data_IF_554071307134
#
_entry.id   IF_554071307134
#
_cell.length_a   1.000
_cell.length_b   1.000
_cell.length_c   1.000
_cell.angle_alpha   90.00
_cell.angle_beta   90.00
_cell.angle_gamma   90.00
#
_symmetry.space_group_name_H-M   'P 1'
#
loop_
_entity.id
_entity.type
_entity.pdbx_description
1 polymer ?
#
# COMPACT_ATOMS: atom_id res chain seq x y z
N UNK A 1 -9.78 32.53 -13.74
CA UNK A 1 -9.63 30.58 -14.13
C UNK A 1 -8.79 29.92 -12.74
N UNK A 2 -9.79 29.64 -12.07
CA UNK A 2 -9.21 28.49 -10.92
C UNK A 2 -9.21 26.94 -11.92
N UNK A 3 -8.11 26.48 -12.20
CA UNK A 3 -8.22 24.79 -12.31
C UNK A 3 -8.02 24.31 -11.34
N UNK A 4 -9.62 23.79 -10.43
CA UNK A 4 -10.25 22.87 -9.93
C UNK A 4 -10.18 21.52 -10.13
N UNK A 5 -10.22 21.11 -11.49
CA UNK A 5 -10.53 19.69 -11.83
C UNK A 5 -9.43 19.08 -11.81
N UNK A 6 -8.05 19.65 -12.14
CA UNK A 6 -6.87 18.86 -12.39
C UNK A 6 -6.10 18.29 -10.88
N UNK A 7 -6.30 19.24 -9.58
CA UNK A 7 -5.83 18.94 -8.06
C UNK A 7 -6.95 17.40 -7.93
N UNK A 8 -8.29 17.29 -7.94
CA UNK A 8 -8.81 16.20 -7.58
C UNK A 8 -8.70 15.11 -8.31
N UNK A 9 -8.25 15.03 -9.60
CA UNK A 9 -8.28 13.67 -10.40
C UNK A 9 -7.17 13.17 -9.21
N UNK A 10 -5.59 13.97 -8.87
CA UNK A 10 -4.15 13.41 -8.86
C UNK A 10 -4.69 13.37 -7.20
N UNK A 11 -5.49 13.60 -6.45
CA UNK A 11 -5.71 12.98 -5.08
C UNK A 11 -6.09 11.91 -5.27
N UNK A 12 -7.12 12.14 -6.16
CA UNK A 12 -8.33 10.63 -6.00
C UNK A 12 -7.04 9.34 -6.87
N UNK A 13 -6.64 9.39 -7.76
CA UNK A 13 -5.43 8.55 -8.32
C UNK A 13 -4.31 8.33 -7.01
N UNK A 14 -3.60 9.62 -6.40
CA UNK A 14 -2.87 9.18 -4.78
C UNK A 14 -3.40 7.97 -3.88
N UNK A 15 -4.99 8.16 -3.87
CA UNK A 15 -5.47 7.66 -2.94
C UNK A 15 -5.97 6.14 -3.31
N UNK A 16 -6.04 6.12 -4.43
CA UNK A 16 -6.65 5.14 -5.35
C UNK A 16 -5.15 3.84 -5.26
N UNK A 17 -3.93 4.66 -5.80
CA UNK A 17 -2.63 3.81 -5.57
C UNK A 17 -2.43 3.52 -4.66
N UNK A 18 -2.33 4.10 -3.35
CA UNK A 18 -1.82 3.61 -1.99
C UNK A 18 -3.21 2.75 -1.31
N UNK A 19 -3.94 2.87 -1.64
CA UNK A 19 -5.24 1.86 -1.49
C UNK A 19 -4.75 0.43 -2.07
N UNK A 20 -4.26 0.37 -3.25
CA UNK A 20 -3.68 -1.02 -3.86
C UNK A 20 -2.78 -1.29 -3.58
N UNK A 21 -1.90 -0.26 -3.79
CA UNK A 21 -0.43 -0.74 -2.77
C UNK A 21 -0.53 -1.66 -1.66
N UNK A 22 -1.06 -1.16 -0.66
CA UNK A 22 -1.42 -1.24 0.83
C UNK A 22 -2.27 -2.67 0.74
N UNK A 23 -3.24 -2.77 0.04
CA UNK A 23 -3.75 -4.01 -0.51
C UNK A 23 -3.00 -5.27 -0.55
N UNK A 24 -2.20 -5.02 -1.73
CA UNK A 24 -1.22 -5.76 -1.69
C UNK A 24 -0.35 -6.64 -1.15
N UNK A 25 0.39 -5.83 -0.50
CA UNK A 25 1.34 -5.70 1.10
C UNK A 25 0.47 -6.33 1.72
N UNK A 26 -0.43 -6.09 2.32
CA UNK A 26 -1.31 -7.04 3.21
C UNK A 26 -1.66 -8.22 3.11
N UNK A 27 -2.18 -8.67 1.56
CA UNK A 27 -2.43 -9.97 1.08
C UNK A 27 -0.76 -11.05 1.14
N UNK A 28 0.14 -10.09 0.73
CA UNK A 28 1.79 -10.59 0.72
C UNK A 28 1.86 -10.90 2.26
N UNK A 29 1.95 -10.43 2.86
CA UNK A 29 2.03 -10.50 4.56
C UNK A 29 1.14 -12.21 5.22
N UNK A 30 -0.11 -11.46 4.13
CA UNK A 30 -0.95 -12.56 5.15
C UNK A 30 -0.96 -14.17 4.61
N UNK A 31 -0.66 -13.96 3.01
CA UNK A 31 0.26 -15.38 2.34
C UNK A 31 1.04 -15.42 3.14
N UNK A 32 1.96 -15.00 3.41
CA UNK A 32 3.54 -15.34 4.34
C UNK A 32 3.32 -15.78 5.63
N UNK A 33 2.21 -15.40 6.70
CA UNK A 33 1.54 -16.31 7.75
C UNK A 33 0.90 -17.48 7.69
N UNK A 34 0.33 -17.49 6.64
CA UNK A 34 -0.31 -18.91 6.63
C UNK A 34 0.61 -19.80 6.10
N UNK A 35 1.14 -19.59 5.21
CA UNK A 35 2.09 -20.83 4.30
C UNK A 35 2.71 -21.40 5.91
N UNK A 36 3.27 -20.08 6.64
CA UNK A 36 4.25 -20.33 7.63
C UNK A 36 3.74 -21.07 8.87
N UNK A 37 2.61 -20.55 8.72
CA UNK A 37 2.06 -21.85 9.70
C UNK A 37 0.96 -23.40 9.28
N UNK A 38 1.15 -23.37 8.06
CA UNK A 38 1.56 -24.59 7.32
C UNK A 38 2.34 -25.17 7.20
N UNK A 39 3.57 -24.74 7.07
CA UNK A 39 4.93 -25.25 6.84
C UNK A 39 5.62 -25.98 8.35
N UNK A 40 5.09 -25.18 9.05
CA UNK A 40 6.10 -25.63 10.35
C UNK A 40 5.43 -26.83 11.04
N UNK A 41 4.15 -26.91 10.73
CA UNK A 41 3.32 -28.35 11.63
C UNK A 41 3.43 -28.10 12.90
N UNK A 42 3.32 -26.69 13.53
CA UNK A 42 3.38 -26.03 15.04
C UNK A 42 2.88 -24.73 14.26
N UNK A 43 1.52 -24.42 15.34
CA UNK A 43 1.01 -23.26 15.14
C UNK A 43 1.96 -22.31 15.37
N UNK A 44 2.91 -21.83 14.71
CA UNK A 44 4.11 -20.18 14.63
C UNK A 44 3.19 -19.38 14.96
N UNK A 45 2.51 -18.89 14.41
CA UNK A 45 1.57 -17.91 14.89
C UNK A 45 0.07 -18.35 14.92
N UNK A 46 -0.41 -17.60 16.45
CA UNK A 46 -1.96 -17.39 16.87
C UNK A 46 -2.67 -16.50 15.88
N UNK A 47 -3.85 -16.60 15.88
CA UNK A 47 -4.80 -16.04 14.75
C UNK A 47 -4.84 -14.51 15.55
N UNK A 48 -4.87 -14.06 16.56
CA UNK A 48 -4.63 -12.79 17.76
C UNK A 48 -3.09 -12.39 16.44
N UNK A 49 -2.18 -12.91 16.59
CA UNK A 49 -0.82 -12.63 15.80
C UNK A 49 -0.46 -12.00 14.67
N UNK A 50 -1.87 -13.09 13.74
CA UNK A 50 -2.15 -12.60 12.34
C UNK A 50 -3.08 -11.88 11.97
N UNK A 51 -3.97 -11.76 12.99
CA UNK A 51 -4.77 -10.54 12.77
C UNK A 51 -4.33 -9.12 13.05
N UNK A 52 -3.37 -8.97 14.08
CA UNK A 52 -2.75 -7.57 14.79
C UNK A 52 -1.49 -7.72 13.77
N UNK A 53 -0.76 -8.52 12.73
CA UNK A 53 0.21 -8.30 12.16
C UNK A 53 -0.03 -7.51 10.92
N UNK A 54 -1.73 -8.15 10.33
CA UNK A 54 -2.44 -7.68 9.24
C UNK A 54 -2.92 -6.70 9.20
N UNK A 55 -3.10 -5.53 10.16
CA UNK A 55 -3.91 -4.34 10.71
C UNK A 55 -2.58 -3.34 10.41
N UNK A 56 -1.61 -4.08 11.30
CA UNK A 56 -0.19 -3.27 11.19
C UNK A 56 0.53 -2.75 10.27
N UNK A 57 0.42 -3.75 9.35
CA UNK A 57 1.36 -4.02 7.77
C UNK A 57 0.36 -3.30 6.84
N UNK A 58 -1.08 -3.51 7.10
CA UNK A 58 -1.73 -2.40 6.46
C UNK A 58 -1.57 -0.69 6.33
N UNK A 59 -1.46 -0.13 7.89
CA UNK A 59 -1.50 1.12 8.39
C UNK A 59 -0.78 1.07 8.45
N UNK A 60 0.90 0.87 8.26
CA UNK A 60 1.93 1.57 8.12
C UNK A 60 2.53 1.66 6.82
N UNK A 61 1.78 0.15 5.45
CA UNK A 61 2.09 0.72 3.97
C UNK A 61 0.59 2.09 3.45
N UNK A 62 -0.01 1.79 3.92
CA UNK A 62 -1.09 3.52 4.10
C UNK A 62 -0.60 4.20 4.09
N UNK A 63 0.40 4.31 5.54
CA UNK A 63 0.97 5.70 5.69
C UNK A 63 2.70 6.34 4.53
N UNK A 64 2.90 5.16 4.40
CA UNK A 64 3.66 4.94 3.50
C UNK A 64 3.95 5.42 2.30
N UNK A 65 2.82 4.94 1.75
CA UNK A 65 2.32 4.86 0.44
C UNK A 65 1.97 6.20 0.04
N UNK A 66 0.91 6.94 1.08
CA UNK A 66 0.39 8.30 1.31
C UNK A 66 1.40 9.40 1.01
N UNK A 67 2.35 8.69 1.57
CA UNK A 67 3.54 9.43 1.40
C UNK A 67 4.59 9.39 0.45
N UNK A 68 4.44 8.00 -0.21
CA UNK A 68 5.24 8.40 -1.51
C UNK A 68 4.92 8.45 -2.88
N UNK A 69 4.04 8.14 -3.26
CA UNK A 69 2.80 8.14 -4.51
C UNK A 69 2.72 9.66 -4.69
N UNK A 70 2.50 10.90 -3.99
CA UNK A 70 2.63 11.83 -4.88
C UNK A 70 4.28 12.04 -5.11
N UNK A 71 5.34 11.98 -4.64
CA UNK A 71 6.80 11.71 -5.09
C UNK A 71 6.95 11.18 -6.67
N UNK A 72 6.84 10.02 -6.83
CA UNK A 72 6.20 8.98 -7.56
C UNK A 72 5.65 10.20 -8.84
N UNK A 73 4.62 10.19 -8.63
CA UNK A 73 4.11 11.14 -9.51
C UNK A 73 4.69 12.10 -10.08
N UNK A 74 4.97 12.88 -9.26
CA UNK A 74 5.65 13.76 -9.62
C UNK A 74 7.36 13.68 -10.10
N UNK A 75 7.85 12.57 -9.84
CA UNK A 75 8.91 12.34 -10.61
C UNK A 75 8.33 11.64 -12.08
N UNK A 76 7.48 10.99 -12.47
CA UNK A 76 6.86 10.85 -13.77
C UNK A 76 6.70 11.48 -14.69
N UNK A 77 5.93 12.80 -14.13
CA UNK A 77 5.42 13.91 -15.03
C UNK A 77 7.12 14.50 -15.01
N UNK A 78 7.80 14.89 -14.72
CA UNK A 78 9.42 15.58 -14.95
C UNK A 78 9.82 14.69 -15.73
N UNK A 79 9.73 13.31 -15.93
CA UNK A 79 10.62 12.39 -17.08
C UNK A 79 9.67 13.04 -18.54
N UNK A 80 8.65 12.90 -18.28
CA UNK A 80 7.60 12.94 -19.75
C UNK A 80 8.12 14.43 -20.24
N UNK A 81 8.24 15.66 -19.49
CA UNK A 81 8.36 17.46 -19.84
C UNK A 81 9.92 17.28 -20.13
N UNK A 82 10.65 15.85 -19.78
CA UNK A 82 12.21 16.43 -20.47
C UNK A 82 12.73 15.19 -21.45
N UNK A 83 11.66 15.02 -22.54
CA UNK A 83 11.44 14.58 -23.80
C UNK A 83 11.04 15.54 -25.12
#
# INVERSE_FOLDING_TARGET
MVKFGSKDKRTRVVLLSSIATSIVLMNLFLFGALLTNMYLGETAYTLVDIAAGSIFVFVITMIISLSLWPKVIDWLESRETNK
#
